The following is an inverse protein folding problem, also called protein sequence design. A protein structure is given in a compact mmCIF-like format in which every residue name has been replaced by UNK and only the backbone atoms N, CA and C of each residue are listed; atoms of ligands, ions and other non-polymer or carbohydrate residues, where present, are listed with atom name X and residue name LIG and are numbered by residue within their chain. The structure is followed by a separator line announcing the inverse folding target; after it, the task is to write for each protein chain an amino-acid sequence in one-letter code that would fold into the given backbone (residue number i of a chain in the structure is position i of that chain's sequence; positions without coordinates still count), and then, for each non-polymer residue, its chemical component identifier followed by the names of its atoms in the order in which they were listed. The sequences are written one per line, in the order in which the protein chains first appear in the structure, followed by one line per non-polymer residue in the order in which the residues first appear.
data_IF_340890456427
#
_entry.id   IF_340890456427
#
_cell.length_a   1.000
_cell.length_b   1.000
_cell.length_c   1.000
_cell.angle_alpha   90.00
_cell.angle_beta   90.00
_cell.angle_gamma   90.00
#
_symmetry.space_group_name_H-M   'P 1'
#
loop_
_entity.id
_entity.type
_entity.pdbx_description
1 polymer ?
#
# COMPACT_ATOMS: atom_id res chain seq x y z
N UNK A 1 6.13 4.86 -8.38
CA UNK A 1 6.38 5.01 -7.34
C UNK A 1 6.31 4.15 -6.26
N UNK A 2 7.02 3.22 -5.45
CA UNK A 2 6.15 2.59 -4.36
C UNK A 2 6.62 2.70 -3.01
N UNK A 3 5.56 2.54 -2.35
CA UNK A 3 5.76 2.97 -0.67
C UNK A 3 4.96 1.90 0.29
N UNK A 4 6.19 1.95 1.49
CA UNK A 4 5.44 1.26 2.25
C UNK A 4 4.63 2.26 3.38
N UNK A 5 3.77 1.73 3.57
CA UNK A 5 2.80 2.24 4.74
C UNK A 5 3.08 1.18 6.33
N UNK A 6 3.11 1.44 7.24
CA UNK A 6 3.24 0.81 8.26
C UNK A 6 2.17 0.97 9.73
N UNK A 7 1.71 0.18 10.21
CA UNK A 7 0.81 0.82 11.38
C UNK A 7 1.56 0.48 12.46
N UNK A 8 1.34 1.16 13.67
CA UNK A 8 1.57 1.07 15.03
C UNK A 8 1.95 -0.10 15.53
N UNK A 9 0.88 -0.85 14.87
CA UNK A 9 1.55 -2.52 15.45
C UNK A 9 2.74 -3.44 15.07
N UNK A 10 3.44 -2.68 14.18
CA UNK A 10 4.30 -3.44 13.28
C UNK A 10 4.04 -4.08 11.77
N UNK A 11 2.65 -3.90 10.89
CA UNK A 11 2.00 -4.02 10.49
C UNK A 11 2.07 -3.81 9.35
N UNK A 12 2.56 -3.81 7.95
CA UNK A 12 3.30 -3.11 6.72
C UNK A 12 1.83 -3.61 5.48
N UNK A 13 1.81 -2.22 4.58
CA UNK A 13 0.94 -2.38 3.28
C UNK A 13 1.82 -2.04 2.58
N UNK A 14 2.03 -2.75 1.70
CA UNK A 14 3.14 -2.29 -0.15
C UNK A 14 1.88 -1.68 -0.88
N UNK A 15 1.79 -0.14 -1.87
CA UNK A 15 0.98 0.20 -2.64
C UNK A 15 1.77 0.92 -3.64
N UNK A 16 1.54 0.82 -4.67
CA UNK A 16 1.98 1.67 -5.48
C UNK A 16 1.39 3.29 -6.27
N UNK A 17 1.96 4.28 -6.45
CA UNK A 17 1.12 5.29 -7.54
C UNK A 17 2.46 6.09 -8.14
N UNK A 18 1.17 6.41 -9.06
CA UNK A 18 2.17 7.34 -10.07
C UNK A 18 1.45 9.32 -9.62
N UNK A 19 0.92 9.47 -8.44
CA UNK A 19 1.03 10.77 -8.14
C UNK A 19 2.19 11.06 -6.92
N UNK A 20 2.13 11.84 -6.24
CA UNK A 20 3.31 12.57 -5.12
C UNK A 20 3.33 11.56 -4.33
N UNK A 21 4.12 11.01 -3.42
CA UNK A 21 4.41 10.47 -2.15
C UNK A 21 3.10 11.50 -1.03
N UNK A 22 3.27 12.83 -1.00
CA UNK A 22 2.36 13.51 -0.04
C UNK A 22 1.33 13.47 -0.04
N UNK A 23 0.88 13.55 -1.34
CA UNK A 23 -0.66 13.76 -1.86
C UNK A 23 -1.22 12.18 -1.49
N UNK A 24 -0.75 11.37 -1.72
CA UNK A 24 -1.11 9.54 -1.83
C UNK A 24 -0.68 9.60 -0.21
N UNK A 25 -0.28 9.96 0.52
CA UNK A 25 0.22 9.29 2.18
C UNK A 25 -1.28 10.52 2.34
N UNK A 26 -1.59 12.05 2.05
CA UNK A 26 -2.66 12.35 2.54
C UNK A 26 -3.95 11.52 2.47
N UNK A 27 -4.01 11.13 0.88
CA UNK A 27 -5.52 10.02 0.70
C UNK A 27 -5.62 9.09 1.68
N UNK A 28 -4.71 8.18 1.76
CA UNK A 28 -4.54 6.87 2.63
C UNK A 28 -5.00 7.34 4.13
N UNK A 29 -4.28 8.52 4.56
CA UNK A 29 -5.03 9.09 5.77
C UNK A 29 -6.58 9.51 5.92
N UNK A 30 -6.99 10.22 4.96
CA UNK A 30 -8.37 10.82 4.97
C UNK A 30 -8.89 9.58 4.70
N UNK A 31 -8.59 8.12 4.26
CA UNK A 31 -9.46 6.53 4.02
C UNK A 31 -9.57 6.32 5.24
N UNK A 32 -8.03 6.41 6.27
CA UNK A 32 -8.54 5.79 7.47
C UNK A 32 -9.52 6.92 8.59
N UNK A 33 -9.33 8.12 8.28
CA UNK A 33 -9.91 8.93 9.06
C UNK A 33 -11.66 9.32 8.72
N UNK A 34 -12.00 8.91 7.88
CA UNK A 34 -13.38 8.96 7.52
C UNK A 34 -13.66 7.38 7.30
N UNK A 35 -13.13 6.00 7.64
CA UNK A 35 -14.06 4.89 7.45
C UNK A 35 -15.10 4.72 8.06
N UNK A 36 -15.97 3.53 7.44
CA UNK A 36 -17.10 3.29 8.16
C UNK A 36 -17.03 2.05 8.12
N UNK A 37 -17.31 1.33 9.04
CA UNK A 37 -17.50 -0.22 8.72
C UNK A 37 -18.56 -0.91 7.48
N UNK A 38 -18.50 -1.56 6.84
CA UNK A 38 -19.49 -2.14 5.44
C UNK A 38 -19.80 -0.75 4.99
N UNK A 39 -19.06 0.20 4.84
CA UNK A 39 -18.33 0.52 3.88
C UNK A 39 -17.73 0.56 2.17
N UNK A 40 -18.38 0.26 1.12
CA UNK A 40 -17.71 -0.86 -0.06
C UNK A 40 -16.43 0.22 -0.33
N UNK A 41 -16.45 1.75 -0.02
CA UNK A 41 -15.12 2.26 -0.60
C UNK A 41 -13.43 1.47 0.69
N UNK A 42 -13.77 0.83 1.71
CA UNK A 42 -12.81 0.50 2.08
C UNK A 42 -11.74 0.15 2.02
N UNK A 43 -11.02 0.75 1.97
CA UNK A 43 -9.01 0.15 1.86
C UNK A 43 -8.40 -1.23 2.45
N UNK A 44 -8.19 -2.06 2.58
CA UNK A 44 -7.09 -3.09 3.14
C UNK A 44 -6.37 -2.33 4.45
N UNK A 45 -5.64 -1.05 4.57
CA UNK A 45 -5.11 -0.36 5.39
C UNK A 45 -6.48 0.53 6.64
N UNK A 46 -7.80 1.22 5.98
CA UNK A 46 -8.30 1.42 6.69
C UNK A 46 -9.41 0.53 7.29
N UNK A 47 -9.61 -0.57 7.04
CA UNK A 47 -10.20 -1.89 7.10
C UNK A 47 -9.30 -2.48 9.04
N UNK A 48 -7.42 -2.64 8.41
CA UNK A 48 -7.07 -2.79 9.37
C UNK A 48 -6.76 -1.49 10.95
N UNK A 49 -7.01 -0.97 10.20
CA UNK A 49 -6.71 0.77 11.15
C UNK A 49 -7.83 0.52 12.18
N UNK A 50 -8.65 0.34 11.40
CA UNK A 50 -10.28 0.81 12.39
C UNK A 50 -10.61 -0.79 13.53
N UNK A 51 -9.72 -1.86 12.47
CA UNK A 51 -10.00 -3.22 13.65
C UNK A 51 -9.34 -3.28 14.64
N UNK A 52 -7.55 -3.02 14.66
CA UNK A 52 -7.00 -2.26 15.52
C UNK A 52 -6.99 -1.61 16.37
N UNK A 53 -7.89 -0.32 16.22
CA UNK A 53 -8.64 0.68 17.15
C UNK A 53 -7.29 1.76 16.54
N UNK A 54 -6.31 1.65 15.58
CA UNK A 54 -5.37 2.81 15.75
C UNK A 54 -5.84 4.15 14.48
N UNK A 55 -5.19 4.93 14.76
CA UNK A 55 -5.60 6.15 14.64
C UNK A 55 -4.63 6.72 13.33
N UNK A 56 -5.49 7.24 12.19
CA UNK A 56 -4.71 7.45 10.90
C UNK A 56 -3.25 8.71 11.23
N UNK A 57 -3.21 9.41 12.38
CA UNK A 57 -1.76 10.17 12.79
C UNK A 57 -0.61 9.26 13.24
N UNK A 58 -0.84 8.13 13.18
CA UNK A 58 -0.24 7.15 13.77
C UNK A 58 0.23 6.15 12.44
N UNK A 59 0.21 6.50 11.75
CA UNK A 59 -0.14 6.20 10.45
C UNK A 59 1.52 6.68 10.05
N UNK A 60 2.65 5.60 9.70
CA UNK A 60 4.01 5.96 9.58
C UNK A 60 4.21 5.34 7.80
N UNK A 61 5.31 6.26 7.03
CA UNK A 61 5.24 5.27 5.56
C UNK A 61 6.90 5.99 5.03
N UNK A 62 7.35 4.96 4.10
CA UNK A 62 8.47 5.35 3.87
C UNK A 62 8.61 4.99 1.78
N UNK A 63 9.12 5.85 1.19
CA UNK A 63 9.63 5.18 -0.30
C UNK A 63 10.40 4.17 -0.31
N UNK A 64 9.97 3.47 -0.25
CA UNK A 64 10.93 1.94 -1.32
C UNK A 64 11.72 2.31 -2.38
N UNK A 65 11.12 2.60 -3.85
CA UNK A 65 11.66 2.89 -4.81
C UNK A 65 10.77 3.64 -5.78
N UNK A 66 11.46 4.31 -6.23
CA UNK A 66 11.64 5.19 -7.43
C UNK A 66 11.25 4.89 -8.75
N UNK A 67 10.66 4.08 -9.27
CA UNK A 67 9.81 3.25 -10.59
C UNK A 67 10.49 4.23 -11.61
N UNK A 68 11.27 4.15 -12.33
CA UNK A 68 11.87 5.32 -14.04
C UNK A 68 10.89 4.22 -14.82
N UNK A 69 10.52 5.03 -15.92
CA UNK A 69 9.95 4.32 -17.26
C UNK A 69 10.90 3.38 -17.64
N UNK A 70 11.02 2.25 -18.49
CA UNK A 70 12.46 1.50 -19.38
C UNK A 70 12.47 2.28 -20.23
N UNK A 71 13.60 3.15 -20.56
CA UNK A 71 14.10 3.98 -22.10
C UNK A 71 13.71 2.92 -23.34
N UNK A 72 13.71 1.93 -23.30
CA UNK A 72 13.34 0.64 -24.88
C UNK A 72 11.71 0.51 -24.76
N UNK A 73 10.86 0.88 -23.94
CA UNK A 73 9.52 0.52 -24.31
C UNK A 73 9.26 -0.75 -23.56
N UNK A 74 8.50 -1.42 -23.06
CA UNK A 74 7.69 -2.36 -22.32
C UNK A 74 6.60 -2.17 -21.83
N UNK A 75 5.83 -3.10 -21.48
CA UNK A 75 4.87 -3.26 -20.52
C UNK A 75 5.38 -2.87 -19.09
N UNK A 76 4.74 -1.39 -19.19
CA UNK A 76 5.41 -0.81 -17.62
C UNK A 76 4.12 -1.54 -16.83
N UNK A 77 3.34 -1.69 -16.90
CA UNK A 77 2.26 -2.35 -15.80
C UNK A 77 2.63 -3.50 -15.14
N UNK A 78 3.25 -4.46 -16.37
CA UNK A 78 3.93 -5.28 -16.28
C UNK A 78 4.97 -5.63 -15.06
N UNK A 79 5.53 -4.67 -15.54
CA UNK A 79 6.99 -4.48 -14.42
C UNK A 79 6.65 -3.77 -13.13
N UNK A 80 5.37 -2.88 -13.25
CA UNK A 80 4.78 -2.22 -11.89
C UNK A 80 4.58 -3.56 -10.75
N UNK A 81 3.60 -4.61 -11.76
CA UNK A 81 2.75 -5.29 -10.69
C UNK A 81 3.95 -6.79 -10.09
N UNK A 82 5.00 -6.90 -10.87
CA UNK A 82 6.10 -7.40 -10.62
C UNK A 82 6.91 -6.53 -9.75
N UNK A 83 7.21 -5.55 -9.67
CA UNK A 83 8.22 -4.51 -8.38
C UNK A 83 7.05 -4.74 -6.71
N UNK A 84 5.71 -4.64 -7.05
CA UNK A 84 4.99 -4.52 -6.29
C UNK A 84 4.64 -6.05 -5.54
N UNK A 85 4.88 -7.36 -6.36
CA UNK A 85 4.78 -8.36 -5.74
C UNK A 85 6.20 -9.02 -5.24
N UNK A 86 7.45 -8.10 -5.72
CA UNK A 86 8.78 -8.63 -5.07
C UNK A 86 8.62 -7.75 -3.97
N UNK A 87 8.18 -6.80 -4.01
CA UNK A 87 8.54 -6.10 -2.31
C UNK A 87 7.27 -6.43 -1.33
N UNK A 88 6.16 -7.36 -1.73
CA UNK A 88 5.37 -7.71 -0.90
C UNK A 88 5.64 -8.95 -0.13
N UNK A 89 6.61 -9.92 -0.98
CA UNK A 89 7.22 -10.95 -0.95
C UNK A 89 8.73 -10.31 0.11
N UNK A 90 9.39 -9.51 -0.67
CA UNK A 90 10.77 -9.26 0.74
C UNK A 90 9.84 -8.86 1.85
N UNK A 91 9.30 -8.05 2.23
CA UNK A 91 8.70 -7.43 3.58
C UNK A 91 7.39 -8.46 3.94
N UNK A 92 6.95 -8.99 3.58
CA UNK A 92 6.16 -10.30 4.33
C UNK A 92 4.88 -9.15 4.71
N UNK A 93 4.47 -8.73 3.73
CA UNK A 93 3.27 -7.75 4.00
C UNK A 93 1.75 -8.14 3.75
N UNK A 94 1.54 -9.91 3.55
CA UNK A 94 0.58 -10.68 2.66
C UNK A 94 -0.68 -10.80 4.27
N UNK A 95 -1.84 -10.82 3.98
CA UNK A 95 -2.21 -11.00 4.98
C UNK A 95 -2.37 -12.49 5.21
N UNK A 96 -3.00 -13.76 6.60
CA UNK A 96 -3.44 -12.42 7.84
C UNK A 96 -2.55 -12.00 8.78
N UNK A 97 -0.98 -11.90 8.09
CA UNK A 97 0.04 -11.42 8.68
C UNK A 97 0.37 -10.04 8.76
N UNK A 98 -0.15 -9.60 7.68
CA UNK A 98 0.33 -8.36 7.47
C UNK A 98 -1.27 -7.57 6.65
N UNK A 99 -1.26 -6.75 6.32
CA UNK A 99 -2.25 -5.60 5.50
C UNK A 99 -2.53 -5.71 3.95
N UNK A 100 -1.63 -6.44 3.04
CA UNK A 100 -1.85 -6.23 1.93
C UNK A 100 -3.02 -7.85 1.72
N UNK A 101 -4.19 -6.99 1.21
CA UNK A 101 -5.49 -8.24 1.22
C UNK A 101 -4.81 -9.52 -0.30
N UNK A 102 -4.07 -9.01 -1.44
CA UNK A 102 -3.36 -10.10 -2.41
C UNK A 102 -2.23 -9.88 -2.97
N UNK A 103 -1.24 -10.53 -3.41
CA UNK A 103 -0.43 -10.43 -4.45
C UNK A 103 -1.01 -10.41 -5.66
N UNK A 104 -0.71 -8.94 -6.73
CA UNK A 104 -1.15 -8.95 -7.80
C UNK A 104 -0.19 -9.81 -8.54
N UNK A 105 -0.65 -11.11 -9.30
CA UNK A 105 0.20 -11.84 -10.56
C UNK A 105 -0.16 -11.61 -11.57
N UNK A 106 0.81 -11.18 -12.64
CA UNK A 106 0.38 -11.64 -14.02
C UNK A 106 0.68 -13.15 -14.31
N UNK A 107 -0.67 -14.07 -14.79
CA UNK A 107 -0.04 -15.22 -14.88
C UNK A 107 -0.02 -14.83 -16.76
#
# INVERSE_FOLDING_TARGET
MSCLLKCPCGQGYIGQTSRTIKTRIKEHRGKICHFKQGSPTGTAVSRHFNAANHKHTQLKWMVLEVIQPAQRGGNIRQYLLQRDSFWIKRLDTLHPLAINDSVKCYL
#
